data_IF_193553240859
#
_entry.id   IF_193553240859
#
_cell.length_a   1.000
_cell.length_b   1.000
_cell.length_c   1.000
_cell.angle_alpha   90.00
_cell.angle_beta   90.00
_cell.angle_gamma   90.00
#
_symmetry.space_group_name_H-M   'P 1'
#
loop_
_entity.id
_entity.type
_entity.pdbx_description
1 polymer ?
#
# COMPACT_ATOMS: atom_id res chain seq x y z
N UNK A 1 15.70 -0.75 3.27
CA UNK A 1 15.25 -1.50 2.45
C UNK A 1 15.67 -0.37 1.69
N UNK A 2 16.21 -0.74 0.77
CA UNK A 2 16.38 0.63 -0.96
C UNK A 2 15.26 0.64 -2.00
N UNK A 3 15.46 1.19 -3.00
CA UNK A 3 14.13 1.22 -3.88
C UNK A 3 14.68 0.08 -4.95
N UNK A 4 16.07 -0.17 -4.98
CA UNK A 4 16.38 -1.76 -5.56
C UNK A 4 15.67 -2.73 -5.16
N UNK A 5 15.98 -2.64 -4.00
CA UNK A 5 15.66 -4.07 -2.74
C UNK A 5 14.78 -4.39 -2.91
N UNK A 6 13.37 -3.58 -2.82
CA UNK A 6 12.18 -3.58 -3.00
C UNK A 6 12.08 -3.71 -4.14
N UNK A 7 12.12 -2.83 -5.27
CA UNK A 7 11.50 -3.57 -6.65
C UNK A 7 11.96 -4.77 -7.29
N UNK A 8 12.97 -5.66 -6.42
CA UNK A 8 13.45 -6.92 -7.08
C UNK A 8 12.94 -7.89 -5.86
N UNK A 9 12.46 -7.55 -4.65
CA UNK A 9 11.45 -8.42 -3.90
C UNK A 9 9.93 -8.32 -4.90
N UNK A 10 9.87 -7.42 -5.16
CA UNK A 10 7.90 -7.15 -5.86
C UNK A 10 8.14 -8.61 -7.14
N UNK A 11 9.68 -7.70 -7.58
CA UNK A 11 9.13 -8.21 -9.10
C UNK A 11 9.62 -10.19 -9.21
N UNK A 12 10.44 -10.71 -7.89
CA UNK A 12 10.54 -11.82 -7.25
C UNK A 12 9.38 -12.45 -7.03
N UNK A 13 8.20 -11.87 -6.23
CA UNK A 13 7.02 -12.28 -6.14
C UNK A 13 5.91 -12.30 -7.26
N UNK A 14 6.23 -11.51 -8.14
CA UNK A 14 4.89 -11.08 -9.61
C UNK A 14 5.78 -12.51 -10.33
N UNK A 15 6.72 -12.62 -10.33
CA UNK A 15 7.02 -13.95 -11.13
C UNK A 15 6.79 -15.41 -10.44
N UNK A 16 7.24 -15.12 -9.46
CA UNK A 16 6.50 -16.94 -8.80
C UNK A 16 5.24 -17.11 -8.54
N UNK A 17 4.10 -16.25 -7.87
CA UNK A 17 2.75 -16.00 -7.49
C UNK A 17 2.08 -16.31 -9.17
N UNK A 18 2.41 -15.37 -10.35
CA UNK A 18 1.61 -15.14 -11.31
C UNK A 18 2.12 -16.08 -12.42
N UNK A 19 3.03 -16.71 -12.31
CA UNK A 19 4.13 -17.60 -13.18
C UNK A 19 4.61 -16.57 -14.34
N UNK A 20 4.64 -15.10 -14.27
CA UNK A 20 5.36 -14.39 -15.19
C UNK A 20 6.88 -14.55 -15.71
N UNK A 21 6.61 -14.01 -16.51
CA UNK A 21 8.57 -13.71 -17.23
C UNK A 21 9.21 -12.23 -16.53
N UNK A 22 10.38 -12.54 -16.61
CA UNK A 22 11.00 -11.27 -16.27
C UNK A 22 10.14 -9.82 -16.94
N UNK A 23 10.02 -10.04 -18.23
CA UNK A 23 9.93 -9.11 -19.27
C UNK A 23 8.36 -8.37 -19.13
N UNK A 24 7.68 -9.55 -19.09
CA UNK A 24 6.17 -9.07 -18.53
C UNK A 24 5.94 -8.84 -17.14
N UNK A 25 6.78 -9.34 -16.25
CA UNK A 25 7.16 -8.37 -15.34
C UNK A 25 7.26 -6.98 -15.21
N UNK A 26 8.50 -6.67 -15.86
CA UNK A 26 9.38 -5.36 -16.20
C UNK A 26 7.98 -4.17 -16.77
N UNK A 27 7.20 -5.15 -18.06
CA UNK A 27 6.30 -4.16 -18.86
C UNK A 27 4.72 -3.54 -17.47
N UNK A 28 4.71 -4.51 -16.74
CA UNK A 28 3.91 -4.56 -15.72
C UNK A 28 4.11 -3.19 -14.42
N UNK A 29 5.13 -3.41 -14.31
CA UNK A 29 5.98 -3.24 -12.78
C UNK A 29 5.21 -1.52 -12.60
N UNK A 30 5.65 -0.61 -13.91
CA UNK A 30 5.05 0.67 -13.70
C UNK A 30 3.71 1.14 -13.31
N UNK A 31 2.57 0.07 -13.84
CA UNK A 31 1.29 0.52 -13.75
C UNK A 31 0.87 0.38 -12.24
N UNK A 32 1.34 -0.93 -11.71
CA UNK A 32 1.78 -1.62 -10.37
C UNK A 32 1.63 -0.36 -9.40
N UNK A 33 3.36 0.56 -9.66
CA UNK A 33 3.56 1.76 -8.66
C UNK A 33 2.67 2.76 -8.50
N UNK A 34 2.00 3.00 -10.23
CA UNK A 34 1.40 4.21 -10.51
C UNK A 34 -0.10 4.35 -9.30
N UNK A 35 -0.76 2.88 -9.72
CA UNK A 35 -1.79 2.46 -9.01
C UNK A 35 -1.27 2.42 -7.37
N UNK A 36 -0.45 2.10 -6.87
CA UNK A 36 -0.57 2.16 -5.54
C UNK A 36 -0.09 3.65 -5.27
N UNK A 37 0.69 4.24 -5.91
CA UNK A 37 0.23 5.98 -5.86
C UNK A 37 -0.36 6.56 -5.54
N UNK A 38 -1.05 6.28 -6.15
CA UNK A 38 -3.02 6.66 -6.32
C UNK A 38 -4.02 6.33 -5.36
N UNK A 39 -3.33 5.28 -4.73
CA UNK A 39 -4.02 4.73 -3.30
C UNK A 39 -3.53 5.47 -2.35
N UNK A 40 -2.47 5.36 -2.00
CA UNK A 40 -1.98 6.16 -0.87
C UNK A 40 -2.26 7.84 -0.92
N UNK A 41 -2.36 8.42 -2.21
CA UNK A 41 -2.54 9.72 -2.41
C UNK A 41 -4.38 9.39 -1.61
N UNK A 42 -4.95 8.65 -2.41
CA UNK A 42 -6.16 8.86 -1.47
C UNK A 42 -6.38 8.63 -0.52
N UNK A 43 -5.74 7.38 0.47
CA UNK A 43 -5.94 7.63 2.12
C UNK A 43 -4.83 8.98 2.50
N UNK A 44 -4.32 9.41 2.15
CA UNK A 44 -3.63 10.74 2.36
C UNK A 44 -5.08 11.41 2.64
N UNK A 45 -6.00 11.38 1.42
CA UNK A 45 -6.70 12.81 0.88
C UNK A 45 -8.12 12.17 2.06
N UNK A 46 -8.67 10.82 2.11
CA UNK A 46 -9.08 10.50 3.28
C UNK A 46 -8.99 10.59 4.73
N UNK A 47 -7.61 11.40 4.92
CA UNK A 47 -7.14 11.56 6.83
C UNK A 47 -7.50 12.87 6.46
N UNK A 48 -7.72 13.92 5.52
CA UNK A 48 -8.39 14.91 5.59
C UNK A 48 -10.14 15.07 5.58
N UNK A 49 -10.31 14.57 5.51
CA UNK A 49 -11.90 14.07 5.57
C UNK A 49 -12.31 13.90 7.27
N UNK A 50 -11.21 13.60 8.05
CA UNK A 50 -11.86 13.24 9.64
C UNK A 50 -12.54 12.33 9.79
N UNK A 51 -13.01 11.55 8.99
CA UNK A 51 -14.07 9.88 9.02
C UNK A 51 -13.13 8.83 9.05
N UNK A 52 -13.12 8.33 10.42
CA UNK A 52 -12.44 6.96 10.22
C UNK A 52 -12.96 6.08 9.77
N UNK A 53 -14.12 5.81 9.02
CA UNK A 53 -15.05 4.61 7.71
C UNK A 53 -14.70 5.07 6.27
N UNK A 54 -14.26 6.43 5.96
CA UNK A 54 -13.74 6.36 4.91
C UNK A 54 -11.69 6.47 5.20
N UNK A 55 -12.01 6.71 6.10
CA UNK A 55 -10.30 6.14 5.91
C UNK A 55 -9.60 4.78 6.25
N UNK A 56 -10.61 3.98 6.78
CA UNK A 56 -10.27 2.24 6.92
C UNK A 56 -11.54 2.03 5.19
N UNK A 57 -11.83 2.59 4.74
CA UNK A 57 -12.00 2.28 3.68
C UNK A 57 -11.07 2.81 2.90
N UNK A 58 -10.25 3.44 2.40
CA UNK A 58 -9.05 3.71 1.63
C UNK A 58 -7.51 2.50 2.16
N UNK A 59 -7.62 2.46 3.65
CA UNK A 59 -6.44 1.40 4.27
C UNK A 59 -7.08 0.06 3.31
N UNK A 60 -8.49 -0.38 3.39
CA UNK A 60 -8.61 -1.82 2.59
C UNK A 60 -7.95 -1.76 1.10
N UNK A 61 -8.63 -1.19 0.13
CA UNK A 61 -8.17 -0.62 -0.87
C UNK A 61 -6.45 -0.84 -1.45
N UNK A 62 -6.10 0.63 -0.55
CA UNK A 62 -3.98 0.09 -0.85
C UNK A 62 -3.70 -1.03 0.47
N UNK A 63 -4.03 -1.85 0.85
CA UNK A 63 -4.10 -3.25 1.23
C UNK A 63 -3.58 -4.14 0.43
N UNK A 64 -5.51 -3.98 -0.68
CA UNK A 64 -4.99 -5.13 -1.62
C UNK A 64 -4.41 -4.57 -2.60
N UNK A 65 -3.81 -3.24 -2.65
CA UNK A 65 -2.61 -3.04 -3.62
C UNK A 65 -1.26 -3.15 -3.44
N UNK A 66 -1.14 -3.35 -1.69
CA UNK A 66 0.01 -3.98 -1.25
C UNK A 66 0.21 -5.71 -1.03
N UNK A 67 -0.92 -6.01 -1.13
CA UNK A 67 -0.92 -7.75 -1.06
C UNK A 67 -0.75 -7.83 -2.59
N UNK A 68 -1.22 -7.82 -3.72
CA UNK A 68 -0.75 -7.67 -5.00
C UNK A 68 0.72 -7.67 -5.85
N UNK A 69 1.11 -6.88 -4.31
CA UNK A 69 2.82 -6.48 -5.10
C UNK A 69 3.78 -7.94 -3.81
N UNK A 70 3.07 -9.01 -3.09
CA UNK A 70 3.91 -9.30 -1.69
C UNK A 70 4.03 -8.68 -0.86
N UNK A 71 3.68 -7.57 -0.49
CA UNK A 71 4.01 -7.01 0.53
C UNK A 71 3.34 -6.96 1.74
N UNK A 72 3.21 -8.18 1.83
CA UNK A 72 2.46 -8.50 3.07
C UNK A 72 2.57 -7.42 4.48
N UNK A 73 4.06 -7.64 4.79
CA UNK A 73 4.57 -6.78 5.87
C UNK A 73 3.90 -5.28 5.80
N UNK A 74 3.98 -5.09 4.64
CA UNK A 74 3.26 -3.37 4.08
C UNK A 74 2.15 -3.14 4.61
N UNK A 75 1.32 -4.32 3.84
CA UNK A 75 0.23 -4.59 4.34
C UNK A 75 -0.77 -4.77 5.67
N UNK A 76 0.28 -5.33 5.98
CA UNK A 76 -0.40 -5.49 7.62
C UNK A 76 -0.70 -4.32 8.58
N UNK A 77 0.24 -3.01 8.22
CA UNK A 77 -0.02 -1.93 8.22
C UNK A 77 -1.17 -1.08 7.91
N UNK A 78 -1.60 -1.16 6.58
CA UNK A 78 -2.83 -1.02 5.86
C UNK A 78 -3.90 -1.61 7.05
N UNK A 79 -4.04 -2.69 6.97
CA UNK A 79 -4.87 -3.42 7.73
C UNK A 79 -5.22 -3.01 8.71
N UNK A 80 -4.52 -2.15 10.01
CA UNK A 80 -4.47 -1.92 10.95
C UNK A 80 -5.28 -0.41 10.92
N UNK A 81 -5.34 0.07 9.69
CA UNK A 81 -6.02 1.45 9.41
C UNK A 81 -7.61 0.74 8.89
N UNK A 82 -7.44 -0.12 7.97
CA UNK A 82 -8.61 -0.70 7.85
C UNK A 82 -9.49 -1.08 8.66
N UNK A 83 -8.95 -1.72 9.94
CA UNK A 83 -9.53 -2.63 10.93
C UNK A 83 -9.91 -1.57 12.31
N UNK A 84 -9.22 -0.32 12.34
CA UNK A 84 -9.55 1.12 13.36
C UNK A 84 -10.41 1.81 12.63
N UNK A 85 -10.28 1.97 11.26
CA UNK A 85 -11.86 2.95 10.15
C UNK A 85 -12.81 2.07 10.63
N UNK A 86 -12.57 0.76 9.96
CA UNK A 86 -14.65 -0.02 10.60
C UNK A 86 -14.82 0.12 11.31
N UNK A 87 -14.05 0.08 12.54
CA UNK A 87 -14.50 -0.16 13.86
C UNK A 87 -15.59 1.37 14.40
N UNK A 88 -15.17 2.45 13.38
CA UNK A 88 -15.26 4.14 13.90
C UNK A 88 -14.29 4.44 14.85
N UNK A 89 -13.26 4.00 15.12
CA UNK A 89 -12.22 4.16 16.05
C UNK A 89 -11.40 5.94 16.12
N UNK A 90 -12.10 7.04 16.86
CA UNK A 90 -11.58 8.02 16.95
C UNK A 90 -10.40 8.82 17.71
N UNK A 91 -10.29 7.43 18.64
CA UNK A 91 -9.04 7.50 19.30
C UNK A 91 -7.92 7.00 18.68
N UNK A 92 -7.71 6.40 17.72
CA UNK A 92 -6.40 5.90 16.22
C UNK A 92 -5.64 7.17 16.27
N UNK A 93 -4.46 6.98 16.09
CA UNK A 93 -3.94 7.87 15.49
C UNK A 93 -3.77 7.34 14.07
N UNK A 94 -4.34 8.10 12.88
CA UNK A 94 -4.32 7.71 11.57
C UNK A 94 -3.43 8.37 11.06
N UNK A 95 -3.22 9.09 11.62
CA UNK A 95 -2.31 10.26 10.46
C UNK A 95 -0.80 9.93 10.98
N UNK A 96 -0.33 9.49 12.49
CA UNK A 96 1.42 8.37 12.90
C UNK A 96 0.94 7.04 11.95
N UNK A 97 -0.24 6.44 11.76
CA UNK A 97 -0.06 5.05 10.90
C UNK A 97 0.07 5.51 9.12
N UNK A 98 -0.60 6.23 8.40
CA UNK A 98 -0.78 6.86 7.28
C UNK A 98 0.68 7.03 6.81
N UNK A 99 1.13 8.04 8.20
CA UNK A 99 2.69 8.42 7.44
C UNK A 99 3.89 7.53 7.60
N UNK A 100 3.64 6.63 8.35
CA UNK A 100 4.01 5.25 8.68
C UNK A 100 4.46 3.98 7.55
N UNK A 101 2.91 4.40 6.53
CA UNK A 101 3.11 3.65 5.15
C UNK A 101 3.45 4.54 4.46
N UNK A 102 3.47 5.26 4.17
CA UNK A 102 3.99 6.42 3.63
C UNK A 102 5.36 6.50 3.33
N UNK A 103 5.96 6.47 4.38
CA UNK A 103 7.38 6.23 4.82
C UNK A 103 8.39 4.79 4.27
N UNK A 104 7.08 3.92 4.12
CA UNK A 104 7.67 2.42 3.91
C UNK A 104 7.58 2.16 2.80
N UNK A 105 6.13 3.09 1.73
CA UNK A 105 6.44 2.54 -0.13
C UNK A 105 7.07 3.84 -0.44
N UNK A 106 7.56 4.96 0.02
CA UNK A 106 8.52 5.76 -0.65
C UNK A 106 9.34 5.76 -1.35
N UNK A 107 10.30 4.10 -1.31
CA UNK A 107 11.61 4.07 -2.01
C UNK A 107 10.66 3.27 -3.43
N UNK A 108 8.98 3.40 -3.76
CA UNK A 108 8.64 2.98 -5.03
C UNK A 108 8.01 4.04 -5.36
N UNK A 109 7.45 5.23 -4.92
CA UNK A 109 6.57 5.78 -5.46
C UNK A 109 7.23 7.38 -5.17
N UNK A 110 8.36 7.86 -4.73
CA UNK A 110 8.75 9.07 -5.14
C UNK A 110 8.63 9.51 -3.52
#
# INVERSE_FOLDING_TARGET
MSARQLSDRIRLFLCEQFQLTPDQVAEMMPNFIATLSVHMENLERSLAADDPLVIGKAGHTIKGALLNLGLTDYAELAYAIEKMGKGGDRSADYKALVANLRRLITPLIG
#
